data_IF_022341315471
#
_entry.id   IF_022341315471
#
_cell.length_a   1.000
_cell.length_b   1.000
_cell.length_c   1.000
_cell.angle_alpha   90.00
_cell.angle_beta   90.00
_cell.angle_gamma   90.00
#
_symmetry.space_group_name_H-M   'P 1'
#
loop_
_entity.id
_entity.type
_entity.pdbx_description
1 polymer ?
#
# COMPACT_ATOMS: atom_id res chain seq x y z
N UNK A 1 14.52 -29.47 25.81
CA UNK A 1 14.79 -28.12 26.43
C UNK A 1 14.19 -27.56 25.33
N UNK A 2 13.05 -27.50 25.17
CA UNK A 2 12.17 -26.64 23.41
C UNK A 2 11.98 -25.24 23.97
N UNK A 3 13.34 -24.27 23.82
CA UNK A 3 12.70 -22.95 23.67
C UNK A 3 12.53 -22.70 22.22
N UNK A 4 11.33 -22.34 22.13
CA UNK A 4 10.64 -21.41 20.70
C UNK A 4 9.57 -21.64 20.52
N UNK A 5 8.86 -21.57 21.38
CA UNK A 5 7.08 -21.19 20.53
C UNK A 5 7.05 -19.83 20.40
N UNK A 6 7.34 -19.61 19.18
CA UNK A 6 7.05 -17.89 18.93
C UNK A 6 5.47 -17.66 19.34
N UNK A 7 5.59 -16.47 20.26
CA UNK A 7 4.53 -16.27 20.53
C UNK A 7 3.80 -15.85 18.75
N UNK A 8 2.78 -16.09 18.18
CA UNK A 8 2.27 -15.95 17.20
C UNK A 8 0.90 -15.21 17.65
N UNK A 9 1.09 -13.68 17.26
CA UNK A 9 -0.24 -13.21 17.82
C UNK A 9 -0.96 -13.26 16.60
N UNK A 10 -2.38 -13.38 16.99
CA UNK A 10 -3.27 -13.32 15.89
C UNK A 10 -3.97 -12.62 15.92
N UNK A 11 -5.27 -11.73 14.56
CA UNK A 11 -5.86 -10.85 14.47
C UNK A 11 -6.74 -10.79 15.54
N UNK A 12 -7.15 -11.91 16.46
CA UNK A 12 -8.20 -12.54 17.08
C UNK A 12 -8.12 -11.95 18.23
N UNK A 13 -6.75 -12.41 18.88
CA UNK A 13 -6.33 -11.65 19.99
C UNK A 13 -6.24 -10.68 19.73
N UNK A 14 -5.49 -9.64 18.88
CA UNK A 14 -5.13 -8.15 18.74
C UNK A 14 -6.51 -7.29 18.78
N UNK A 15 -7.92 -8.07 18.14
CA UNK A 15 -9.14 -7.44 18.08
C UNK A 15 -10.16 -7.84 19.34
N UNK A 16 -9.92 -8.57 20.03
CA UNK A 16 -10.35 -8.87 21.76
C UNK A 16 -9.25 -7.46 22.66
N UNK A 17 -8.18 -7.41 22.51
CA UNK A 17 -7.29 -6.87 23.36
C UNK A 17 -7.80 -5.57 23.31
N UNK A 18 -8.49 -5.11 22.07
CA UNK A 18 -8.55 -3.56 21.78
C UNK A 18 -10.08 -3.27 22.05
N UNK A 19 -10.95 -4.25 22.19
CA UNK A 19 -12.36 -3.76 22.48
C UNK A 19 -12.31 -3.53 23.35
N UNK A 20 -12.68 -2.42 23.42
CA UNK A 20 -12.50 -1.40 24.84
C UNK A 20 -14.03 -1.28 25.53
N UNK A 21 -14.89 -0.98 24.27
CA UNK A 21 -16.32 -0.71 24.44
C UNK A 21 -17.30 -1.27 24.54
N UNK A 22 -17.31 -2.76 24.51
CA UNK A 22 -17.65 -3.89 24.09
C UNK A 22 -18.76 -3.85 22.90
N UNK A 23 -18.47 -3.39 22.20
CA UNK A 23 -19.17 -3.18 20.61
C UNK A 23 -18.80 -4.25 19.81
N UNK A 24 -17.96 -4.53 20.02
CA UNK A 24 -17.54 -6.20 19.12
C UNK A 24 -17.69 -7.10 20.06
N UNK A 25 -18.90 -7.59 20.04
CA UNK A 25 -19.24 -9.19 20.80
C UNK A 25 -19.08 -10.23 20.21
N UNK A 26 -18.13 -11.08 21.04
CA UNK A 26 -17.08 -11.97 20.62
C UNK A 26 -17.67 -13.47 20.94
N UNK A 27 -18.86 -13.46 22.62
CA UNK A 27 -19.52 -14.45 22.80
C UNK A 27 -19.63 -15.46 22.17
N UNK A 28 -20.14 -14.99 21.28
CA UNK A 28 -20.73 -16.34 19.56
C UNK A 28 -20.08 -15.99 18.38
N UNK A 29 -19.23 -16.99 18.95
CA UNK A 29 -17.62 -16.47 17.28
C UNK A 29 -18.54 -16.67 16.38
N UNK A 30 -19.49 -17.98 16.18
CA UNK A 30 -20.03 -18.32 14.91
C UNK A 30 -21.02 -17.18 14.25
N UNK A 31 -21.66 -16.29 14.73
CA UNK A 31 -21.99 -15.22 14.72
C UNK A 31 -21.26 -14.37 13.48
N UNK A 32 -19.70 -13.95 13.68
CA UNK A 32 -18.64 -13.40 13.31
C UNK A 32 -18.12 -14.37 11.99
N UNK A 33 -17.66 -13.19 10.83
CA UNK A 33 -16.87 -13.70 9.41
C UNK A 33 -15.88 -13.12 9.55
N UNK A 34 -15.04 -13.56 9.13
CA UNK A 34 -13.83 -12.91 8.26
C UNK A 34 -13.92 -13.21 6.80
N UNK A 35 -14.04 -12.34 6.05
CA UNK A 35 -13.89 -11.41 4.79
C UNK A 35 -12.80 -10.89 4.31
N UNK A 36 -12.38 -11.24 3.12
CA UNK A 36 -11.04 -11.37 2.24
C UNK A 36 -11.62 -11.12 0.97
N UNK A 37 -11.48 -9.62 0.56
CA UNK A 37 -12.02 -9.39 -0.61
C UNK A 37 -10.58 -9.16 -1.73
N UNK A 38 -10.51 -9.95 -2.93
CA UNK A 38 -9.48 -10.01 -3.96
C UNK A 38 -9.42 -9.10 -4.67
N UNK A 39 -8.74 -8.90 -4.95
CA UNK A 39 -7.88 -7.39 -6.25
C UNK A 39 -8.24 -7.90 -7.28
N UNK A 40 -8.55 -9.27 -7.53
CA UNK A 40 -9.01 -9.81 -9.02
C UNK A 40 -10.07 -9.62 -9.37
N UNK A 41 -10.52 -8.61 -10.43
CA UNK A 41 -11.36 -8.06 -10.91
C UNK A 41 -12.22 -9.19 -12.26
N UNK A 42 -13.45 -9.65 -11.87
CA UNK A 42 -13.99 -10.40 -12.68
C UNK A 42 -14.94 -9.56 -13.79
N UNK A 43 -14.84 -9.92 -14.93
CA UNK A 43 -15.38 -8.78 -16.10
C UNK A 43 -16.28 -8.36 -16.06
N UNK A 44 -17.48 -9.63 -15.85
CA UNK A 44 -18.86 -9.25 -14.91
C UNK A 44 -19.38 -8.57 -13.90
N UNK A 45 -18.32 -8.10 -12.81
CA UNK A 45 -18.47 -7.84 -11.35
C UNK A 45 -18.59 -5.96 -11.86
N UNK A 46 -19.41 -5.37 -10.78
CA UNK A 46 -19.68 -4.04 -10.70
C UNK A 46 -18.30 -3.24 -10.85
N UNK A 47 -17.60 -3.21 -10.07
CA UNK A 47 -15.98 -2.96 -9.60
C UNK A 47 -15.22 -2.91 -11.58
N UNK A 48 -15.20 -4.05 -12.42
CA UNK A 48 -14.77 -4.06 -13.67
C UNK A 48 -15.85 -3.16 -14.82
N UNK A 49 -17.26 -3.31 -14.46
CA UNK A 49 -18.40 -2.48 -15.33
C UNK A 49 -18.38 -0.87 -14.90
N UNK A 50 -18.47 -0.74 -13.67
CA UNK A 50 -19.20 0.84 -13.65
C UNK A 50 -17.87 1.47 -12.69
N UNK A 51 -16.96 0.68 -12.03
CA UNK A 51 -15.68 1.76 -12.12
C UNK A 51 -14.53 1.69 -12.83
N UNK A 52 -14.56 0.59 -13.26
CA UNK A 52 -13.33 0.31 -14.58
C UNK A 52 -12.08 0.63 -13.22
N UNK A 53 -11.63 -0.13 -12.35
CA UNK A 53 -10.56 -0.18 -11.96
C UNK A 53 -10.58 -1.57 -10.58
N UNK A 54 -10.04 -1.50 -9.64
CA UNK A 54 -9.26 -2.80 -8.86
C UNK A 54 -10.20 -2.35 -7.20
N UNK A 55 -10.52 -3.53 -6.76
CA UNK A 55 -11.31 -3.25 -5.11
C UNK A 55 -10.38 -2.44 -4.60
N UNK A 56 -9.11 -2.34 -4.48
CA UNK A 56 -7.90 -1.65 -4.27
C UNK A 56 -7.91 -0.25 -4.57
N UNK A 57 -8.07 0.22 -5.68
CA UNK A 57 -8.26 1.50 -6.20
C UNK A 57 -10.06 2.16 -5.31
N UNK A 58 -10.85 1.59 -5.69
CA UNK A 58 -12.26 1.28 -5.30
C UNK A 58 -12.32 2.15 -3.46
N UNK A 59 -11.35 1.43 -3.05
CA UNK A 59 -11.15 1.48 -1.50
C UNK A 59 -10.85 2.64 -1.19
N UNK A 60 -9.29 2.99 -1.87
CA UNK A 60 -8.65 3.93 -1.69
C UNK A 60 -9.29 5.24 -2.43
N UNK A 61 -9.91 5.57 -3.60
CA UNK A 61 -10.48 6.74 -4.21
C UNK A 61 -11.93 6.62 -3.85
N UNK A 62 -12.64 5.75 -3.57
CA UNK A 62 -14.49 6.31 -3.22
C UNK A 62 -14.62 5.24 -2.16
N UNK A 63 -14.09 5.74 -1.19
CA UNK A 63 -14.33 4.67 -0.27
C UNK A 63 -16.37 4.08 0.67
N UNK A 64 -17.19 5.60 0.31
CA UNK A 64 -18.56 5.52 0.30
C UNK A 64 -19.37 4.15 -0.69
N UNK A 65 -18.36 4.08 -2.08
CA UNK A 65 -18.95 3.35 -3.50
C UNK A 65 -18.23 2.21 -2.78
N UNK A 66 -17.07 1.94 -2.10
CA UNK A 66 -17.08 0.60 -1.19
C UNK A 66 -17.56 -0.01 -0.68
N UNK A 67 -18.02 0.88 0.34
CA UNK A 67 -18.69 0.36 1.40
C UNK A 67 -20.33 -0.69 0.39
N UNK A 68 -20.94 0.64 0.05
CA UNK A 68 -21.89 0.34 -0.56
C UNK A 68 -21.85 -1.18 -1.46
N UNK A 69 -20.83 -1.27 -2.35
CA UNK A 69 -20.32 -2.43 -2.96
C UNK A 69 -20.33 -3.46 -1.61
N UNK A 70 -19.68 -3.51 -0.66
CA UNK A 70 -19.10 -4.45 0.14
C UNK A 70 -20.53 -4.87 0.98
N UNK A 71 -21.56 -3.74 1.00
CA UNK A 71 -22.75 -4.20 1.72
C UNK A 71 -23.95 -5.11 0.62
N UNK A 72 -23.49 -5.40 -0.60
CA UNK A 72 -24.59 -6.39 -1.09
C UNK A 72 -23.49 -7.83 -1.28
N UNK A 73 -24.77 -8.68 -0.60
CA UNK A 73 -23.90 -9.96 -0.34
C UNK A 73 -25.08 -11.07 -0.50
N UNK A 74 -24.51 -12.41 -0.88
CA UNK A 74 -25.29 -13.04 -0.82
C UNK A 74 -25.94 -13.66 0.15
N UNK A 75 -27.30 -14.09 0.36
CA UNK A 75 -28.02 -14.01 1.80
C UNK A 75 -27.03 -15.43 2.45
N UNK A 76 -26.81 -16.69 1.75
CA UNK A 76 -26.38 -17.60 2.42
C UNK A 76 -25.20 -17.42 3.37
N UNK A 77 -24.14 -16.41 2.76
CA UNK A 77 -23.59 -16.05 3.49
C UNK A 77 -23.24 -14.70 4.65
N UNK A 78 -24.92 -14.28 5.03
CA UNK A 78 -24.98 -13.63 5.63
C UNK A 78 -26.31 -14.18 6.88
N UNK A 79 -26.31 -15.14 6.77
CA UNK A 79 -26.94 -16.08 7.45
C UNK A 79 -26.70 -16.23 9.14
N UNK A 80 -27.07 -15.42 9.84
CA UNK A 80 -26.82 -15.74 11.28
C UNK A 80 -25.55 -15.00 12.00
N UNK A 81 -25.29 -14.05 10.83
CA UNK A 81 -23.89 -12.98 10.86
C UNK A 81 -23.99 -11.39 11.37
N UNK A 82 -23.62 -11.55 12.69
CA UNK A 82 -23.48 -10.04 13.32
C UNK A 82 -22.54 -9.23 13.11
N UNK A 83 -21.36 -10.05 12.77
CA UNK A 83 -19.74 -8.86 12.46
C UNK A 83 -19.18 -9.54 11.26
N UNK A 84 -18.59 -8.72 10.69
CA UNK A 84 -17.50 -8.92 9.38
C UNK A 84 -16.17 -8.19 9.62
N UNK A 85 -15.18 -8.94 10.07
CA UNK A 85 -13.83 -8.65 9.83
C UNK A 85 -13.12 -8.65 8.34
N UNK A 86 -13.15 -7.40 8.15
CA UNK A 86 -13.00 -7.61 6.56
C UNK A 86 -11.59 -6.86 5.93
N UNK A 87 -10.46 -7.43 5.24
CA UNK A 87 -9.66 -7.18 4.72
C UNK A 87 -9.63 -7.29 2.92
N UNK A 88 -8.37 -6.62 2.66
CA UNK A 88 -8.20 -6.82 1.53
C UNK A 88 -6.85 -7.47 0.77
N UNK A 89 -7.01 -7.90 -0.02
CA UNK A 89 -5.82 -8.86 -0.46
C UNK A 89 -4.80 -8.54 -0.80
N UNK A 90 -3.32 -8.81 -0.19
CA UNK A 90 -2.07 -8.32 -1.07
C UNK A 90 -1.34 -9.68 -1.38
N UNK A 91 -0.30 -9.67 -1.81
CA UNK A 91 0.56 -10.25 -2.58
C UNK A 91 1.02 -11.52 -1.36
N UNK A 92 1.45 -12.58 -2.09
CA UNK A 92 2.08 -13.87 -1.09
C UNK A 92 0.98 -14.36 -0.20
N UNK A 93 -0.34 -14.06 -0.20
CA UNK A 93 -1.55 -14.62 0.67
C UNK A 93 -1.85 -13.77 1.55
N UNK A 94 -0.76 -12.59 1.70
CA UNK A 94 -1.34 -11.44 2.66
C UNK A 94 -2.58 -10.75 2.70
N UNK A 95 -3.09 -10.03 3.79
CA UNK A 95 -4.13 -9.80 3.83
C UNK A 95 -4.10 -8.05 4.79
N UNK A 96 -4.57 -6.98 4.27
CA UNK A 96 -4.55 -5.78 5.29
C UNK A 96 -5.88 -6.08 5.96
N UNK A 97 -6.06 -5.17 7.13
CA UNK A 97 -7.18 -4.89 7.57
C UNK A 97 -7.51 -3.65 7.30
N UNK A 98 -9.19 -3.87 7.00
CA UNK A 98 -9.65 -2.81 6.68
C UNK A 98 -10.92 -1.96 7.73
N UNK A 99 -11.28 -3.00 8.62
CA UNK A 99 -12.13 -2.70 9.61
C UNK A 99 -13.03 -3.34 10.09
N UNK A 100 -13.82 -3.82 11.19
CA UNK A 100 -14.29 -3.97 11.76
C UNK A 100 -16.51 -3.78 11.70
N UNK A 101 -17.14 -4.74 10.82
CA UNK A 101 -18.33 -3.88 10.84
C UNK A 101 -19.38 -4.96 11.45
N UNK A 102 -20.80 -4.20 11.60
CA UNK A 102 -21.90 -4.33 12.13
C UNK A 102 -22.85 -4.82 11.34
N UNK A 103 -23.63 -6.08 11.34
CA UNK A 103 -24.76 -6.39 10.58
C UNK A 103 -25.72 -6.34 11.13
N UNK A 104 -26.75 -4.85 10.83
CA UNK A 104 -28.02 -4.18 11.01
C UNK A 104 -29.30 -5.81 10.69
N UNK A 105 -29.00 -6.67 9.58
CA UNK A 105 -30.11 -7.20 8.73
C UNK A 105 -29.74 -6.79 7.22
N UNK A 106 -30.86 -7.42 6.72
CA UNK A 106 -30.81 -6.74 4.90
C UNK A 106 -32.10 -5.87 4.86
N UNK A 107 -31.35 -4.68 4.42
CA UNK A 107 -32.43 -3.46 4.23
C UNK A 107 -33.70 -4.05 2.79
N UNK A 108 -32.95 -4.34 1.54
CA UNK A 108 -33.81 -5.21 0.63
C UNK A 108 -32.80 -6.12 -0.41
N UNK A 109 -33.47 -6.89 -0.83
CA UNK A 109 -32.84 -8.03 -2.03
C UNK A 109 -32.79 -7.52 -3.30
N UNK A 110 -31.64 -7.61 -3.62
CA UNK A 110 -30.98 -6.90 -4.81
C UNK A 110 -31.00 -8.03 -5.98
N UNK A 111 -31.22 -8.83 -6.29
CA UNK A 111 -31.30 -10.29 -7.09
C UNK A 111 -31.76 -11.05 -6.26
N UNK A 112 -32.14 -12.33 -6.88
CA UNK A 112 -32.38 -13.76 -6.22
C UNK A 112 -31.03 -13.90 -5.36
N UNK A 113 -31.36 -14.52 -4.29
CA UNK A 113 -30.27 -14.47 -3.39
C UNK A 113 -29.38 -13.41 -2.48
N UNK A 114 -29.33 -12.62 -3.43
CA UNK A 114 -28.48 -11.52 -2.85
C UNK A 114 -29.24 -9.95 -2.42
N UNK A 115 -29.07 -9.91 -1.13
CA UNK A 115 -29.68 -8.74 -0.46
C UNK A 115 -28.38 -7.36 -0.12
N UNK A 116 -28.75 -6.60 -0.20
CA UNK A 116 -27.90 -5.04 0.23
C UNK A 116 -28.37 -5.15 1.99
N UNK A 117 -27.20 -5.13 3.10
CA UNK A 117 -27.27 -5.24 4.46
C UNK A 117 -26.73 -3.98 4.95
N UNK A 118 -28.03 -3.73 5.45
CA UNK A 118 -27.55 -2.38 6.67
C UNK A 118 -25.70 -3.21 7.51
N UNK A 119 -24.44 -2.28 6.72
CA UNK A 119 -23.65 -2.83 7.42
C UNK A 119 -22.51 -1.81 7.70
N UNK A 120 -22.37 -1.46 8.99
CA UNK A 120 -21.77 -0.18 9.77
C UNK A 120 -20.38 -0.48 10.34
N UNK A 121 -19.39 0.50 9.88
CA UNK A 121 -18.07 0.35 10.26
C UNK A 121 -18.16 0.72 12.16
N UNK A 122 -17.28 0.00 12.70
CA UNK A 122 -17.29 -0.24 14.19
C UNK A 122 -15.74 0.65 14.40
N UNK A 123 -16.19 2.12 14.82
CA UNK A 123 -15.13 2.86 15.39
C UNK A 123 -14.27 2.78 16.26
N UNK A 124 -14.36 2.10 17.06
CA UNK A 124 -12.90 1.13 18.05
C UNK A 124 -11.60 0.86 17.19
N UNK A 125 -11.97 0.24 16.16
CA UNK A 125 -10.94 -0.31 15.48
C UNK A 125 -10.04 0.44 14.50
N UNK A 126 -10.88 1.59 14.06
CA UNK A 126 -9.96 2.71 13.06
C UNK A 126 -8.48 2.82 13.07
N UNK A 127 -8.02 2.32 14.34
CA UNK A 127 -7.04 2.88 14.37
C UNK A 127 -6.15 1.97 13.61
N UNK A 128 -6.16 0.18 13.98
CA UNK A 128 -5.93 -1.15 13.44
C UNK A 128 -6.02 -1.14 11.49
N UNK A 129 -6.73 -0.01 10.58
CA UNK A 129 -7.18 0.05 10.02
C UNK A 129 -6.31 0.76 8.92
N UNK A 130 -6.07 -0.69 8.12
CA UNK A 130 -4.83 -0.10 6.59
C UNK A 130 -2.97 -0.83 7.73
N UNK A 131 -3.08 -0.34 9.07
CA UNK A 131 -1.74 -0.79 9.95
C UNK A 131 -1.60 -2.44 10.27
N UNK A 132 -2.84 -3.25 10.09
CA UNK A 132 -1.93 -4.52 10.37
C UNK A 132 -2.68 -5.54 9.14
N UNK A 133 -1.43 -6.20 8.60
CA UNK A 133 -1.04 -6.98 7.93
C UNK A 133 -1.38 -8.53 8.49
N UNK A 134 -2.32 -9.23 7.83
CA UNK A 134 -2.47 -11.09 8.42
C UNK A 134 -1.75 -12.11 7.39
N UNK A 135 -1.53 -12.86 7.80
CA UNK A 135 -1.30 -14.20 6.40
C UNK A 135 -3.18 -14.83 6.26
N UNK A 136 -3.55 -14.83 5.72
CA UNK A 136 -4.50 -15.19 5.34
C UNK A 136 -4.86 -16.94 4.77
N UNK A 137 -3.59 -17.75 4.79
CA UNK A 137 -3.40 -18.51 4.84
C UNK A 137 -3.56 -19.37 3.23
N UNK A 138 -2.82 -20.51 2.44
CA UNK A 138 -2.91 -21.23 0.90
C UNK A 138 -4.45 -21.26 0.69
N UNK A 139 -5.63 -21.32 1.16
CA UNK A 139 -6.91 -21.38 0.91
C UNK A 139 -6.99 -19.89 0.36
N UNK A 140 -6.57 -18.67 -0.68
CA UNK A 140 -7.22 -17.63 -1.53
C UNK A 140 -8.64 -17.72 -1.91
N UNK A 141 -8.85 -19.03 -2.71
CA UNK A 141 -9.97 -19.08 -3.28
C UNK A 141 -11.44 -19.22 -2.26
N UNK A 142 -11.03 -19.38 -0.60
CA UNK A 142 -12.03 -19.22 0.33
C UNK A 142 -11.89 -18.08 0.78
N UNK A 143 -12.36 -17.19 -0.01
CA UNK A 143 -12.42 -15.50 0.51
C UNK A 143 -13.37 -15.11 1.82
N UNK A 144 -13.99 -16.21 2.22
CA UNK A 144 -15.35 -15.75 3.58
C UNK A 144 -15.12 -17.17 4.42
N UNK A 145 -14.24 -16.97 5.82
CA UNK A 145 -14.09 -17.81 6.53
C UNK A 145 -14.56 -17.68 7.93
N UNK A 146 -14.53 -18.57 9.34
CA UNK A 146 -14.92 -18.72 10.62
C UNK A 146 -13.96 -17.61 11.20
N UNK A 147 -14.83 -16.85 12.29
CA UNK A 147 -13.65 -16.36 13.07
C UNK A 147 -13.16 -17.70 13.64
N UNK A 148 -13.46 -18.57 14.21
CA UNK A 148 -12.39 -19.82 14.82
C UNK A 148 -11.14 -20.09 13.98
N UNK A 149 -11.35 -19.53 12.83
CA UNK A 149 -9.86 -19.46 11.50
C UNK A 149 -8.83 -18.62 12.01
N UNK A 150 -7.68 -18.95 13.26
CA UNK A 150 -6.72 -18.46 13.57
C UNK A 150 -5.85 -17.40 12.42
N UNK A 151 -5.77 -16.11 12.58
CA UNK A 151 -4.98 -16.03 11.33
C UNK A 151 -3.82 -15.17 12.17
N UNK A 152 -2.28 -15.03 11.75
CA UNK A 152 -1.44 -14.65 12.29
C UNK A 152 -1.34 -12.96 11.68
N UNK A 153 -1.55 -12.51 12.51
CA UNK A 153 -0.54 -10.85 12.38
C UNK A 153 1.10 -11.16 11.72
N UNK A 154 1.11 -10.70 10.48
CA UNK A 154 2.16 -10.80 9.62
C UNK A 154 3.48 -9.41 10.34
N UNK A 155 2.97 -7.97 10.32
CA UNK A 155 3.11 -6.82 10.67
C UNK A 155 2.30 -5.93 10.76
N UNK A 156 2.39 -5.17 12.04
CA UNK A 156 1.73 -3.96 12.02
C UNK A 156 2.44 -2.52 11.56
N UNK A 157 2.07 -1.53 10.76
CA UNK A 157 2.90 -0.90 10.12
C UNK A 157 1.83 0.30 10.67
N UNK A 158 2.82 1.52 10.81
CA UNK A 158 2.40 2.75 11.47
C UNK A 158 2.25 3.63 10.17
N UNK A 159 1.16 3.37 9.08
CA UNK A 159 0.38 4.44 8.33
C UNK A 159 0.70 5.39 8.92
N UNK A 160 0.91 6.62 8.53
CA UNK A 160 0.69 7.62 9.18
C UNK A 160 -0.18 8.06 8.15
N UNK A 161 -0.91 8.85 8.56
CA UNK A 161 -2.69 9.33 7.60
C UNK A 161 -1.71 9.33 5.92
N UNK A 162 -3.41 8.15 5.74
CA UNK A 162 -3.29 7.65 4.66
C UNK A 162 -3.89 8.79 2.83
N UNK A 163 -4.37 10.14 3.84
CA UNK A 163 -4.46 11.10 3.00
C UNK A 163 -3.54 11.58 2.41
N UNK A 164 -2.17 11.61 3.12
CA UNK A 164 -1.02 11.93 2.73
C UNK A 164 -0.22 10.47 1.50
N UNK A 165 -1.22 9.66 0.80
CA UNK A 165 -0.32 9.40 0.26
C UNK A 165 -0.91 9.70 -1.28
N UNK A 166 -0.24 10.28 -1.98
CA UNK A 166 -0.68 10.93 -3.38
C UNK A 166 -1.07 9.56 -3.96
N UNK A 167 -2.26 9.41 -4.96
CA UNK A 167 -2.76 8.56 -5.88
C UNK A 167 -1.46 9.17 -7.33
N UNK A 168 -1.45 7.56 -7.75
CA UNK A 168 -0.76 7.50 -8.57
C UNK A 168 -1.73 8.28 -10.13
N UNK A 169 -1.32 9.46 -10.73
CA UNK A 169 -2.01 9.52 -12.21
C UNK A 169 -1.26 8.94 -13.15
N UNK A 170 -0.25 9.57 -13.11
CA UNK A 170 1.08 9.55 -14.09
C UNK A 170 2.83 9.85 -13.84
N UNK A 171 3.54 9.48 -14.22
CA UNK A 171 4.80 9.66 -14.07
C UNK A 171 5.85 11.02 -14.10
N UNK A 172 4.83 11.48 -14.91
CA UNK A 172 5.41 13.03 -15.42
C UNK A 172 4.88 13.75 -14.02
N UNK A 173 3.83 13.54 -13.25
CA UNK A 173 2.85 14.15 -12.39
C UNK A 173 4.03 13.86 -10.88
N UNK A 174 4.78 12.64 -10.84
CA UNK A 174 5.72 12.85 -9.85
C UNK A 174 6.20 13.74 -9.00
N UNK A 175 5.87 13.61 -7.73
CA UNK A 175 6.35 14.70 -7.42
C UNK A 175 5.89 14.38 -5.62
N UNK A 176 7.34 14.05 -4.85
CA UNK A 176 7.28 13.22 -3.47
C UNK A 176 8.12 13.91 -2.48
N UNK A 177 7.79 14.14 -1.02
CA UNK A 177 8.70 14.78 -0.17
C UNK A 177 9.30 12.96 0.16
N UNK A 178 10.21 13.26 1.29
CA UNK A 178 10.71 11.71 1.96
C UNK A 178 9.53 11.25 2.48
N UNK A 179 8.80 12.15 3.69
CA UNK A 179 7.51 11.31 4.25
C UNK A 179 6.86 10.22 3.16
N UNK A 180 6.31 11.24 2.30
CA UNK A 180 5.70 10.45 1.20
C UNK A 180 6.37 9.46 0.49
N UNK A 181 7.35 9.60 -0.05
CA UNK A 181 8.49 8.45 -0.45
C UNK A 181 8.18 7.33 -0.03
N UNK A 182 8.58 7.16 1.78
CA UNK A 182 8.51 6.41 2.63
C UNK A 182 6.86 5.23 2.21
N UNK A 183 6.05 5.84 2.17
CA UNK A 183 4.74 5.44 2.27
C UNK A 183 4.24 5.05 0.86
N UNK A 184 5.08 5.30 -0.38
CA UNK A 184 4.23 5.31 -2.04
C UNK A 184 5.72 4.04 -1.80
N UNK A 185 6.51 3.70 -1.28
CA UNK A 185 7.41 2.55 -1.93
C UNK A 185 7.07 1.38 -1.14
N UNK A 186 6.16 1.53 0.18
CA UNK A 186 5.42 0.84 0.71
C UNK A 186 4.23 -0.03 0.29
N UNK A 187 2.98 1.44 -0.54
CA UNK A 187 1.91 1.09 -1.12
C UNK A 187 1.64 0.16 -2.44
N UNK A 188 0.82 -0.38 -2.56
CA UNK A 188 0.68 -1.40 -3.37
C UNK A 188 0.78 -0.96 -4.92
N UNK A 189 -0.35 -0.21 -5.25
CA UNK A 189 -0.88 0.51 -6.49
C UNK A 189 0.89 1.39 -7.31
N UNK A 190 1.58 2.32 -6.00
CA UNK A 190 2.72 2.55 -6.17
C UNK A 190 3.88 2.09 -6.42
N UNK A 191 3.64 0.73 -6.08
CA UNK A 191 4.90 -0.03 -5.90
C UNK A 191 4.79 -1.24 -7.31
N UNK A 192 3.79 -1.36 -8.03
CA UNK A 192 3.28 -1.76 -9.14
C UNK A 192 3.78 -1.17 -10.36
N UNK A 193 3.92 0.62 -9.96
CA UNK A 193 4.38 1.41 -11.50
C UNK A 193 6.01 1.45 -11.17
N UNK A 194 6.17 1.58 -9.94
CA UNK A 194 7.96 1.80 -9.90
C UNK A 194 8.54 0.67 -10.09
N UNK A 195 8.22 -0.67 -9.62
CA UNK A 195 8.59 -1.99 -10.14
C UNK A 195 9.16 -2.11 -11.86
N UNK A 196 8.55 -1.81 -13.13
CA UNK A 196 8.35 -1.53 -14.01
C UNK A 196 8.55 -0.56 -14.57
N UNK A 197 9.07 0.15 -13.85
CA UNK A 197 10.01 1.82 -14.32
C UNK A 197 11.33 2.00 -14.43
N UNK A 198 12.01 1.96 -15.70
CA UNK A 198 13.03 2.39 -16.05
C UNK A 198 13.36 3.84 -15.88
N UNK A 199 13.95 4.97 -15.41
CA UNK A 199 13.97 6.51 -16.05
C UNK A 199 15.19 7.27 -15.26
N UNK A 200 15.16 8.65 -15.67
CA UNK A 200 15.98 9.32 -15.22
C UNK A 200 15.32 10.40 -14.28
N UNK A 201 15.55 10.24 -13.05
CA UNK A 201 15.23 11.32 -11.71
C UNK A 201 15.94 12.13 -11.21
N UNK A 202 15.23 13.57 -10.33
CA UNK A 202 15.39 14.31 -9.38
C UNK A 202 15.60 14.22 -8.44
N UNK A 203 16.20 14.53 -7.44
CA UNK A 203 16.24 14.96 -6.01
C UNK A 203 16.37 16.58 -6.01
N UNK A 204 15.88 17.43 -5.15
CA UNK A 204 15.88 18.77 -5.27
C UNK A 204 15.61 19.27 -3.95
N UNK A 205 16.64 19.59 -2.94
CA UNK A 205 16.68 20.36 -2.31
C UNK A 205 16.36 21.95 -2.10
N UNK A 206 15.20 21.70 -1.48
CA UNK A 206 14.07 22.98 -1.55
C UNK A 206 14.41 23.79 -0.99
N UNK A 207 15.54 23.97 0.18
CA UNK A 207 16.60 25.13 0.93
C UNK A 207 17.68 25.96 0.39
N UNK A 208 17.98 25.38 -0.58
CA UNK A 208 19.22 25.98 -0.91
C UNK A 208 19.14 25.85 -3.10
N UNK A 209 17.98 24.98 -3.36
CA UNK A 209 17.87 24.73 -4.88
C UNK A 209 18.75 23.46 -5.57
N UNK A 210 19.92 22.94 -4.68
CA UNK A 210 20.92 22.24 -5.29
C UNK A 210 19.80 20.81 -6.03
N UNK A 211 20.60 20.24 -6.78
CA UNK A 211 19.71 18.64 -7.19
C UNK A 211 20.53 17.83 -7.57
N UNK A 212 20.24 16.48 -7.21
CA UNK A 212 20.62 15.57 -7.73
C UNK A 212 20.01 14.47 -8.52
N UNK A 213 20.58 14.75 -10.32
CA UNK A 213 20.25 13.73 -10.97
C UNK A 213 20.62 12.22 -11.23
N UNK A 214 19.67 11.33 -11.04
CA UNK A 214 20.39 10.05 -10.94
C UNK A 214 19.46 9.23 -12.34
N UNK A 215 19.50 7.51 -12.38
CA UNK A 215 19.19 7.05 -13.95
C UNK A 215 19.07 5.40 -12.78
N UNK A 216 18.02 5.12 -13.68
CA UNK A 216 17.35 3.14 -12.99
C UNK A 216 17.45 3.16 -14.95
N UNK A 217 18.45 1.30 -15.12
CA UNK A 217 18.30 0.84 -16.82
C UNK A 217 18.60 -0.59 -16.21
N UNK A 218 18.43 -0.94 -15.23
CA UNK A 218 18.68 -2.51 -15.08
C UNK A 218 17.41 -3.11 -15.35
N UNK A 219 16.70 -3.96 -16.56
CA UNK A 219 15.69 -4.49 -16.80
C UNK A 219 15.08 -5.50 -15.85
N UNK A 220 14.06 -4.96 -16.09
CA UNK A 220 13.06 -5.79 -15.56
C UNK A 220 12.89 -7.29 -15.44
N UNK A 221 13.18 -8.17 -14.56
CA UNK A 221 13.41 -9.41 -14.64
C UNK A 221 11.65 -9.72 -13.95
N UNK A 222 10.75 -10.60 -14.49
CA UNK A 222 9.63 -11.17 -13.57
C UNK A 222 10.36 -11.78 -12.23
N UNK A 223 9.39 -11.24 -11.39
CA UNK A 223 9.97 -11.63 -10.40
C UNK A 223 11.10 -10.89 -9.39
N UNK A 224 11.72 -9.88 -9.82
CA UNK A 224 13.04 -9.05 -9.34
C UNK A 224 12.09 -7.51 -9.06
N UNK A 225 12.71 -7.27 -7.78
CA UNK A 225 12.58 -5.69 -6.97
C UNK A 225 13.30 -5.07 -8.10
N UNK A 226 13.31 -4.74 -9.47
CA UNK A 226 14.05 -3.63 -10.25
C UNK A 226 12.98 -2.82 -10.70
N UNK A 227 14.09 -1.69 -11.33
CA UNK A 227 13.44 -0.44 -11.71
C UNK A 227 13.74 0.49 -10.75
N UNK A 228 12.95 1.36 -10.57
CA UNK A 228 13.52 2.99 -9.86
C UNK A 228 12.36 2.28 -8.16
N UNK A 229 12.11 1.43 -8.56
CA UNK A 229 11.58 1.27 -6.86
C UNK A 229 12.36 0.75 -5.75
N UNK A 230 13.58 -0.22 -6.36
CA UNK A 230 14.72 -0.53 -5.78
C UNK A 230 15.53 1.11 -5.00
N UNK A 231 15.82 1.13 -6.49
CA UNK A 231 16.39 2.92 -5.36
C UNK A 231 15.73 3.53 -4.81
N UNK A 232 14.61 3.93 -5.39
CA UNK A 232 13.75 4.87 -4.20
C UNK A 232 13.21 3.85 -2.82
N UNK A 233 13.16 2.79 -2.43
CA UNK A 233 13.10 2.23 -1.56
C UNK A 233 14.68 1.90 -0.47
N UNK A 234 16.07 2.35 -1.26
CA UNK A 234 17.09 2.83 -0.23
C UNK A 234 17.01 4.25 0.09
N UNK A 235 16.52 5.17 -0.80
CA UNK A 235 16.55 6.76 -0.25
C UNK A 235 15.04 6.82 0.88
N UNK A 236 14.21 6.03 0.90
CA UNK A 236 13.31 6.44 1.74
C UNK A 236 13.61 6.05 2.98
N UNK A 237 14.87 4.79 3.03
CA UNK A 237 15.46 4.22 4.44
C UNK A 237 16.33 5.34 4.90
N UNK A 238 17.32 5.80 4.28
CA UNK A 238 18.19 7.00 4.50
C UNK A 238 18.28 8.14 4.47
N UNK A 239 17.34 8.64 3.59
CA UNK A 239 17.37 9.73 2.61
C UNK A 239 18.64 10.23 1.61
N UNK A 240 19.78 9.83 1.80
CA UNK A 240 21.02 9.48 0.91
C UNK A 240 20.92 8.64 -0.46
N UNK A 241 20.15 7.64 -0.21
CA UNK A 241 20.50 6.22 -1.11
C UNK A 241 22.38 6.26 -1.52
N UNK A 242 23.31 6.06 -0.61
CA UNK A 242 24.34 5.98 -0.85
C UNK A 242 25.18 6.93 -1.67
N UNK A 243 24.46 8.13 -2.03
CA UNK A 243 24.92 9.30 -2.71
C UNK A 243 25.88 10.22 -1.96
N UNK A 244 27.17 10.24 -1.80
CA UNK A 244 28.37 10.77 -1.32
C UNK A 244 28.12 12.38 -0.84
N UNK A 245 27.49 12.91 -1.22
CA UNK A 245 27.52 14.43 -1.41
C UNK A 245 25.97 14.83 -0.02
N UNK A 246 25.24 13.81 -0.79
CA UNK A 246 23.90 13.63 0.23
C UNK A 246 24.07 12.98 1.30
N UNK A 247 24.66 12.16 1.59
CA UNK A 247 25.55 11.23 2.61
C UNK A 247 26.37 12.74 4.01
N UNK A 248 26.66 13.57 3.08
CA UNK A 248 27.45 14.81 3.79
C UNK A 248 26.32 15.38 4.20
N UNK A 249 25.70 16.20 3.00
CA UNK A 249 24.23 16.86 3.90
C UNK A 249 23.62 16.44 5.08
N UNK A 250 22.95 15.21 4.95
CA UNK A 250 22.21 14.70 6.07
C UNK A 250 23.34 13.94 7.31
N UNK A 251 24.76 13.77 7.37
CA UNK A 251 24.94 13.49 8.28
C UNK A 251 25.39 15.15 8.94
N UNK A 252 25.33 16.47 8.44
CA UNK A 252 25.76 17.89 8.70
C UNK A 252 24.22 18.00 9.26
N UNK A 253 23.50 17.76 8.73
CA UNK A 253 21.92 18.69 9.22
C UNK A 253 20.82 17.87 10.26
N UNK A 254 21.12 16.47 9.83
CA UNK A 254 20.22 15.02 10.29
C UNK A 254 19.19 14.89 9.24
N UNK A 255 18.40 14.01 9.43
CA UNK A 255 17.71 13.10 8.42
C UNK A 255 16.31 14.06 8.51
N UNK A 256 16.12 14.79 9.08
CA UNK A 256 14.77 15.70 9.70
C UNK A 256 14.97 16.33 8.11
N UNK A 257 16.27 17.04 7.79
CA UNK A 257 16.50 18.42 6.92
C UNK A 257 15.69 17.75 5.81
N UNK A 258 16.18 16.18 5.27
CA UNK A 258 16.07 15.58 4.19
C UNK A 258 14.36 15.50 4.22
N UNK A 259 13.32 15.44 5.31
CA UNK A 259 11.89 14.96 5.64
C UNK A 259 11.50 16.64 4.66
N UNK A 260 12.12 18.05 5.92
CA UNK A 260 11.65 18.97 4.95
C UNK A 260 11.63 19.75 3.90
N UNK A 261 12.91 19.28 3.09
CA UNK A 261 13.30 20.08 2.17
C UNK A 261 13.85 18.72 1.32
N UNK A 262 13.71 17.93 0.62
CA UNK A 262 14.20 16.49 -0.21
C UNK A 262 12.93 16.63 -0.98
N UNK A 263 12.87 16.95 -2.48
CA UNK A 263 11.59 16.58 -3.47
C UNK A 263 12.25 15.20 -4.38
N UNK A 264 11.46 14.31 -4.54
CA UNK A 264 11.96 13.22 -5.82
C UNK A 264 11.07 13.47 -6.70
N UNK A 265 10.86 13.69 -8.01
CA UNK A 265 10.41 13.49 -9.36
C UNK A 265 11.11 12.74 -10.20
N UNK A 266 10.15 12.56 -11.45
CA UNK A 266 10.45 11.77 -12.55
C UNK A 266 10.62 13.11 -13.40
N UNK A 267 12.03 12.26 -14.33
CA UNK A 267 12.36 13.46 -15.22
C UNK A 267 11.85 13.20 -16.48
N UNK A 268 12.64 11.83 -16.67
CA UNK A 268 11.84 11.07 -18.22
C UNK A 268 11.84 9.30 -17.65
N UNK A 269 10.96 9.25 -18.43
CA UNK A 269 10.66 7.30 -18.81
C UNK A 269 11.52 7.07 -19.75
N UNK A 270 11.83 5.91 -19.29
CA UNK A 270 12.82 5.51 -20.45
C UNK A 270 12.66 3.55 -20.97
N UNK A 271 12.36 3.37 -22.08
CA UNK A 271 12.10 2.04 -22.05
C UNK A 271 12.16 0.86 -21.47
N UNK A 272 11.72 -0.04 -21.22
CA UNK A 272 12.24 -1.25 -20.15
C UNK A 272 13.76 -2.25 -21.00
N UNK A 273 13.90 -1.99 -21.84
CA UNK A 273 14.54 -2.42 -22.55
C UNK A 273 16.22 -1.64 -22.74
N UNK A 274 16.39 -0.50 -22.69
CA UNK A 274 17.05 0.76 -22.58
C UNK A 274 18.35 0.11 -22.49
N UNK A 275 19.58 0.04 -22.77
CA UNK A 275 20.63 0.25 -22.80
C UNK A 275 21.89 0.45 -21.63
N UNK A 276 22.38 0.08 -20.87
CA UNK A 276 22.93 1.29 -19.97
C UNK A 276 23.84 2.51 -20.33
N UNK A 277 24.12 2.42 -21.45
CA UNK A 277 24.98 3.65 -22.98
C UNK A 277 24.27 4.70 -22.64
N UNK A 278 22.73 4.15 -23.63
CA UNK A 278 21.52 5.16 -23.54
C UNK A 278 21.21 5.63 -22.38
N UNK A 279 20.58 5.36 -21.11
CA UNK A 279 20.30 5.49 -19.83
C UNK A 279 21.36 6.55 -19.52
N UNK A 280 22.89 6.00 -19.46
CA UNK A 280 23.59 7.30 -18.82
C UNK A 280 23.95 7.98 -19.71
N UNK A 281 23.86 8.21 -21.45
CA UNK A 281 24.26 9.49 -21.82
C UNK A 281 22.67 10.62 -21.33
N UNK A 282 21.45 9.90 -21.28
CA UNK A 282 20.28 10.78 -20.98
C UNK A 282 20.54 11.07 -19.44
N UNK A 283 20.71 10.47 -17.88
CA UNK A 283 21.71 11.35 -17.29
C UNK A 283 22.37 12.36 -17.16
N UNK A 284 23.65 12.10 -17.53
CA UNK A 284 24.76 12.75 -18.52
C UNK A 284 24.16 14.24 -18.88
N UNK A 285 23.59 14.17 -20.02
CA UNK A 285 22.20 15.52 -20.50
C UNK A 285 21.66 16.35 -19.56
N UNK A 286 20.61 15.53 -18.50
CA UNK A 286 20.29 16.07 -17.45
C UNK A 286 21.10 16.92 -16.27
N UNK A 287 21.97 16.26 -16.20
CA UNK A 287 22.82 16.45 -15.07
C UNK A 287 24.26 18.27 -15.63
N UNK A 288 24.14 18.22 -17.31
CA UNK A 288 24.93 19.13 -17.86
C UNK A 288 23.26 20.21 -17.42
N UNK A 289 22.08 19.87 -18.67
CA UNK A 289 20.96 20.95 -18.38
C UNK A 289 20.95 21.52 -17.09
N UNK A 290 20.86 20.81 -16.30
CA UNK A 290 20.65 20.99 -14.66
C UNK A 290 22.21 22.25 -13.94
N UNK A 291 23.00 21.67 -14.13
CA UNK A 291 24.48 22.12 -13.55
C UNK A 291 24.22 21.47 -12.53
N UNK A 292 24.38 19.99 -12.48
CA UNK A 292 24.63 19.59 -10.72
C UNK A 292 25.27 19.16 -10.87
N UNK A 293 26.57 18.84 -11.90
CA UNK A 293 27.82 18.52 -11.28
C UNK A 293 28.83 19.88 -10.97
N UNK A 294 28.79 20.84 -11.04
CA UNK A 294 29.22 21.86 -10.60
C UNK A 294 28.37 22.60 -9.23
N UNK A 295 27.20 22.88 -9.64
CA UNK A 295 26.12 23.21 -8.34
C UNK A 295 25.32 22.41 -7.49
N UNK A 296 25.26 21.25 -7.67
CA UNK A 296 24.55 20.46 -7.16
C UNK A 296 25.00 19.25 -6.03
N UNK A 297 24.43 17.84 -6.09
CA UNK A 297 24.82 16.77 -5.31
C UNK A 297 25.80 15.16 -6.43
N UNK A 298 25.34 15.95 -7.97
CA UNK A 298 26.40 14.56 -8.60
C UNK A 298 27.99 15.20 -8.22
N UNK A 299 28.95 14.50 -8.01
CA UNK A 299 30.00 14.32 -8.55
C UNK A 299 30.74 14.19 -9.60
N UNK A 300 30.39 13.33 -10.60
CA UNK A 300 30.35 12.32 -11.75
C UNK A 300 29.44 12.99 -13.22
#
# INVERSE_FOLDING_TARGET
>A
MDMDKDYIISIQDLLKGRNRNAEFDVADEKRIKIIRHSDEVKEDSFIYKEFKGTVYKLYRTDYKLFLKWQSEQKDKNMRNVDYLVVFLGEEHCECRFIGVFRNYGPLYSSSKGCSVYDIREIEGFKVLKDNVVIEWGKGTRNWIQNWSTNKEVKRIEQVSDKDDIPLFTRYEDVVLSLPQLRKVVKDREWRSKLECLNCVYLILDKANGRQYVGVTYKGVKPGSKNGILNRWSEYAQTGHGNNKLLIEKIAKEGLIYAEHFFQWTILETLPLNVTSKVAIDRESLYKEKFGTREHGYNEN
#
